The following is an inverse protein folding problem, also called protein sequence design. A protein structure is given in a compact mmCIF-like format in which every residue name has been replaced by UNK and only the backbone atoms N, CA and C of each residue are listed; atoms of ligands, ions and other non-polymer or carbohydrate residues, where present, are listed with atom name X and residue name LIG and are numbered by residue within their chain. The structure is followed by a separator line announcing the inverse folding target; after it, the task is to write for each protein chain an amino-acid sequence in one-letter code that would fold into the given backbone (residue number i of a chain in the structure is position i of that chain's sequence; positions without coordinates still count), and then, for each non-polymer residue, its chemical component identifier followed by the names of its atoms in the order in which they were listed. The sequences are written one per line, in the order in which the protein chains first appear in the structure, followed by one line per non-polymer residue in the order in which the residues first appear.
data_IF_057967965869
#
_entry.id   IF_057967965869
#
_cell.length_a   1.000
_cell.length_b   1.000
_cell.length_c   1.000
_cell.angle_alpha   90.00
_cell.angle_beta   90.00
_cell.angle_gamma   90.00
#
_symmetry.space_group_name_H-M   'P 1'
#
loop_
_entity.id
_entity.type
_entity.pdbx_description
1 polymer ?
#
# COMPACT_ATOMS: atom_id res chain seq x y z
N UNK A 1 27.19 -32.75 -53.28
CA UNK A 1 26.02 -32.54 -53.75
C UNK A 1 24.82 -32.26 -52.26
N UNK A 2 24.27 -31.30 -51.83
CA UNK A 2 23.42 -31.86 -50.89
C UNK A 2 23.71 -31.83 -49.33
N UNK A 3 23.59 -31.32 -48.35
CA UNK A 3 22.98 -30.37 -48.10
C UNK A 3 23.00 -29.74 -46.53
N UNK A 4 22.22 -28.48 -45.82
CA UNK A 4 21.50 -28.35 -45.14
C UNK A 4 22.35 -28.24 -43.46
N UNK A 5 21.78 -27.11 -42.84
CA UNK A 5 20.76 -26.73 -41.87
C UNK A 5 21.14 -25.52 -41.41
N UNK A 6 20.16 -24.28 -41.62
CA UNK A 6 19.62 -23.29 -41.04
C UNK A 6 19.38 -23.62 -39.30
N UNK A 7 19.93 -22.34 -38.58
CA UNK A 7 19.19 -22.44 -37.08
C UNK A 7 19.30 -20.68 -37.43
N UNK A 8 18.24 -20.05 -37.03
CA UNK A 8 17.80 -19.01 -36.98
C UNK A 8 17.96 -19.08 -34.83
N UNK A 9 18.85 -18.22 -34.08
CA UNK A 9 18.71 -18.47 -32.79
C UNK A 9 17.63 -16.90 -32.55
N UNK A 10 16.86 -17.24 -32.69
CA UNK A 10 15.45 -16.31 -31.54
C UNK A 10 15.98 -16.25 -30.21
N UNK A 11 16.55 -15.01 -29.77
CA UNK A 11 16.84 -14.37 -28.50
C UNK A 11 15.28 -13.82 -27.77
N UNK A 12 14.63 -14.83 -26.88
CA UNK A 12 13.62 -14.61 -26.26
C UNK A 12 13.92 -14.20 -24.68
N UNK A 13 14.62 -12.87 -24.35
CA UNK A 13 14.93 -12.28 -22.82
C UNK A 13 13.79 -11.61 -22.85
N UNK A 14 12.63 -12.70 -21.76
CA UNK A 14 11.61 -12.26 -21.26
C UNK A 14 11.96 -11.81 -19.30
N UNK A 15 12.26 -10.75 -19.87
CA UNK A 15 12.27 -9.87 -18.45
C UNK A 15 11.22 -9.51 -17.17
N UNK A 16 10.97 -10.81 -17.14
CA UNK A 16 9.49 -10.84 -16.10
C UNK A 16 9.56 -10.47 -14.79
N UNK A 17 9.92 -9.20 -14.70
CA UNK A 17 9.75 -8.53 -13.09
C UNK A 17 9.60 -9.23 -12.23
N UNK A 18 9.95 -9.65 -11.08
CA UNK A 18 9.76 -11.35 -10.28
C UNK A 18 9.12 -10.48 -9.45
N UNK A 19 7.59 -11.18 -9.17
CA UNK A 19 6.76 -10.78 -8.10
C UNK A 19 6.73 -11.41 -6.66
N UNK A 20 8.51 -12.13 -6.28
CA UNK A 20 9.09 -12.03 -5.16
C UNK A 20 9.40 -10.62 -4.58
N UNK A 21 10.12 -9.73 -5.26
CA UNK A 21 10.07 -8.28 -4.88
C UNK A 21 8.93 -7.69 -3.77
N UNK A 22 7.93 -8.18 -4.45
CA UNK A 22 6.68 -7.48 -3.69
C UNK A 22 6.50 -8.03 -2.52
N UNK A 23 6.28 -9.52 -2.52
CA UNK A 23 6.30 -10.37 -1.20
C UNK A 23 7.40 -9.77 -0.21
N UNK A 24 8.75 -9.82 -0.74
CA UNK A 24 9.18 -9.88 0.68
C UNK A 24 9.70 -8.16 1.06
N UNK A 25 8.67 -7.53 0.56
CA UNK A 25 8.49 -6.08 1.16
C UNK A 25 7.44 -6.29 2.27
N UNK A 26 6.46 -6.90 2.12
CA UNK A 26 5.17 -6.77 3.02
C UNK A 26 6.31 -7.61 4.47
N UNK A 27 6.77 -8.43 4.48
CA UNK A 27 7.41 -9.15 5.10
C UNK A 27 9.22 -7.96 5.95
N UNK A 28 9.07 -7.06 5.01
CA UNK A 28 10.41 -6.41 5.76
C UNK A 28 9.74 -5.34 6.32
N UNK A 29 8.72 -4.72 6.20
CA UNK A 29 7.61 -4.31 6.56
C UNK A 29 7.41 -4.45 8.42
N UNK A 30 6.77 -5.63 8.17
CA UNK A 30 5.67 -6.20 9.04
C UNK A 30 6.91 -6.83 10.34
N UNK A 31 8.10 -7.25 9.69
CA UNK A 31 9.51 -7.14 10.79
C UNK A 31 10.14 -5.77 11.50
N UNK A 32 9.50 -5.26 10.37
CA UNK A 32 10.58 -3.99 11.19
C UNK A 32 8.92 -3.32 11.90
N UNK A 33 7.95 -3.04 12.24
CA UNK A 33 7.04 -2.27 12.44
C UNK A 33 5.78 -3.04 13.50
N UNK A 34 6.39 -4.68 13.58
CA UNK A 34 5.31 -5.21 13.93
C UNK A 34 4.15 -5.52 13.82
N UNK A 35 4.40 -5.28 12.31
CA UNK A 35 2.70 -5.44 11.59
C UNK A 35 2.24 -6.77 10.83
N UNK A 36 1.17 -7.44 11.06
CA UNK A 36 0.97 -8.66 10.41
C UNK A 36 1.64 -8.38 9.01
N UNK A 37 2.22 -9.48 8.53
CA UNK A 37 2.48 -9.32 6.34
C UNK A 37 1.48 -8.97 5.86
N UNK A 38 0.19 -9.93 6.15
CA UNK A 38 -0.82 -10.88 5.56
C UNK A 38 -2.20 -9.21 5.29
N UNK A 39 -2.13 -8.59 6.87
CA UNK A 39 -2.71 -7.25 7.24
C UNK A 39 -1.74 -6.01 6.14
N UNK A 40 -1.13 -6.05 6.28
CA UNK A 40 -0.27 -4.94 4.99
C UNK A 40 -0.61 -5.34 3.82
N UNK A 41 -0.51 -6.40 3.67
CA UNK A 41 -1.03 -6.64 1.84
C UNK A 41 -2.43 -6.60 1.69
N UNK A 42 -3.33 -6.60 2.51
CA UNK A 42 -4.68 -6.72 3.00
C UNK A 42 -4.67 -4.97 2.71
N UNK A 43 -4.00 -4.43 3.38
CA UNK A 43 -4.34 -2.88 3.34
C UNK A 43 -4.13 -2.50 1.85
N UNK A 44 -2.87 -2.82 1.54
CA UNK A 44 -2.60 -2.29 0.17
C UNK A 44 -3.57 -3.10 -1.37
N UNK A 45 -3.57 -4.34 -1.52
CA UNK A 45 -5.25 -4.71 -1.91
C UNK A 45 -6.23 -3.01 -2.16
N UNK A 46 -6.57 -2.94 -0.76
CA UNK A 46 -7.99 -2.24 -0.45
C UNK A 46 -7.89 -0.91 -0.90
N UNK A 47 -6.70 -0.46 -0.77
CA UNK A 47 -6.09 1.07 -1.23
C UNK A 47 -5.95 1.22 -2.54
N UNK A 48 -5.11 0.12 -3.20
CA UNK A 48 -4.15 0.44 -4.41
C UNK A 48 -4.96 -0.75 -5.65
N UNK A 49 -5.33 -1.87 -5.63
CA UNK A 49 -5.15 -2.78 -5.94
C UNK A 49 -4.26 -3.57 -6.06
N UNK A 50 -3.05 -3.30 -5.60
CA UNK A 50 -1.80 -3.37 -5.99
C UNK A 50 -1.07 -2.66 -6.78
N UNK A 51 -1.55 -1.56 -7.46
CA UNK A 51 -0.87 -0.66 -8.29
C UNK A 51 0.09 -0.16 -7.75
N UNK A 52 1.57 -0.26 -7.79
CA UNK A 52 2.39 0.88 -7.44
C UNK A 52 2.40 2.41 -7.59
N UNK A 53 0.97 2.73 -9.25
CA UNK A 53 1.31 3.73 -9.64
C UNK A 53 0.04 4.67 -9.42
N UNK A 54 -0.63 4.02 -8.87
CA UNK A 54 -2.12 4.64 -7.94
C UNK A 54 -1.82 6.42 -7.27
N UNK A 55 -2.94 6.89 -8.20
CA UNK A 55 -2.91 7.84 -7.59
C UNK A 55 -4.60 8.64 -7.22
N UNK A 56 -5.21 8.99 -6.38
CA UNK A 56 -6.09 9.36 -5.94
C UNK A 56 -6.10 11.08 -5.32
N UNK A 57 -7.03 11.91 -6.19
CA UNK A 57 -7.38 13.44 -5.47
C UNK A 57 -8.25 13.39 -4.71
N UNK A 58 -8.41 13.77 -3.24
CA UNK A 58 -9.22 14.11 -2.17
C UNK A 58 -9.26 15.41 -2.36
N UNK A 59 -10.87 15.78 -2.91
CA UNK A 59 -11.70 17.27 -3.26
C UNK A 59 -11.86 17.77 -2.00
N UNK A 60 -12.49 18.72 -2.05
CA UNK A 60 -13.26 19.59 -0.70
C UNK A 60 -14.90 19.35 -1.30
N UNK A 61 -15.92 19.04 -0.61
CA UNK A 61 -16.70 18.75 -1.44
C UNK A 61 -17.81 19.83 -2.19
N UNK A 62 -17.41 21.11 -0.99
CA UNK A 62 -18.40 22.22 -1.29
C UNK A 62 -17.69 23.03 -2.78
N UNK A 63 -16.38 22.74 -2.88
CA UNK A 63 -15.65 23.64 -3.46
C UNK A 63 -15.23 22.67 -5.29
N UNK A 64 -15.40 21.26 -4.99
CA UNK A 64 -14.40 20.97 -5.45
C UNK A 64 -12.79 20.41 -5.86
N UNK A 65 -12.57 21.33 -4.94
CA UNK A 65 -10.27 21.66 -5.16
C UNK A 65 -10.08 20.55 -4.43
N UNK A 66 -8.95 20.21 -5.22
CA UNK A 66 -8.16 19.21 -4.55
C UNK A 66 -7.13 19.81 -3.69
N UNK A 67 -7.78 19.12 -2.16
CA UNK A 67 -7.19 19.40 -1.08
C UNK A 67 -5.85 18.21 -0.71
N UNK A 68 -5.69 17.37 -1.02
CA UNK A 68 -4.57 15.92 -0.74
C UNK A 68 -4.60 15.27 -1.49
N UNK A 69 -3.70 14.38 -2.21
CA UNK A 69 -3.62 13.64 -2.97
C UNK A 69 -3.02 12.09 -2.20
N UNK A 70 -3.25 11.15 -2.76
CA UNK A 70 -3.02 9.49 -1.91
C UNK A 70 -2.13 9.13 -3.34
N UNK A 71 -0.91 8.65 -2.80
CA UNK A 71 -0.01 7.99 -4.01
C UNK A 71 0.45 6.54 -3.28
N UNK A 72 0.53 5.71 -4.55
CA UNK A 72 1.22 4.39 -4.41
C UNK A 72 0.61 3.20 -4.13
N UNK A 73 0.97 1.89 -3.53
CA UNK A 73 0.51 0.72 -2.88
C UNK A 73 -0.26 0.89 -2.13
N UNK A 74 0.03 1.56 -0.90
CA UNK A 74 -0.39 2.10 0.05
C UNK A 74 -1.03 3.63 1.12
N UNK A 75 -1.45 4.08 -0.62
CA UNK A 75 -1.92 5.41 -0.79
C UNK A 75 -1.93 6.36 0.38
N UNK A 76 -0.59 6.88 0.62
CA UNK A 76 0.54 7.63 1.57
C UNK A 76 -0.08 8.99 1.34
N UNK A 77 -0.76 9.53 1.84
CA UNK A 77 -1.67 10.69 1.56
C UNK A 77 -0.41 12.25 1.55
N UNK A 78 -0.80 13.00 0.27
CA UNK A 78 0.44 14.47 0.56
C UNK A 78 0.76 15.40 1.88
N UNK A 79 -0.57 14.86 3.24
CA UNK A 79 -0.24 15.33 4.14
C UNK A 79 1.05 15.26 4.89
N UNK A 80 1.36 13.83 4.47
CA UNK A 80 2.69 13.23 4.88
C UNK A 80 4.00 14.10 4.60
N UNK A 81 3.77 14.14 3.30
CA UNK A 81 5.37 14.74 2.48
C UNK A 81 5.99 15.35 3.02
N UNK A 82 5.43 16.79 3.67
CA UNK A 82 6.92 17.52 4.04
C UNK A 82 7.21 17.27 5.29
N UNK A 83 6.59 16.51 6.48
CA UNK A 83 7.33 15.51 7.45
C UNK A 83 8.09 14.51 6.66
N UNK A 84 7.94 13.76 5.38
CA UNK A 84 8.52 12.34 5.33
C UNK A 84 9.75 13.04 4.67
N UNK A 85 9.74 14.16 3.59
CA UNK A 85 11.28 15.18 3.34
C UNK A 85 12.11 15.83 4.31
N UNK A 86 11.25 15.89 5.49
CA UNK A 86 12.63 16.78 6.61
C UNK A 86 13.11 15.99 7.52
N UNK A 87 12.89 14.66 7.52
CA UNK A 87 13.17 13.01 7.82
C UNK A 87 14.21 12.53 6.79
N UNK A 88 14.61 13.49 5.79
CA UNK A 88 15.10 12.63 4.87
C UNK A 88 14.62 10.93 4.39
N UNK A 89 13.57 10.41 4.38
CA UNK A 89 13.00 9.22 3.76
C UNK A 89 12.64 9.48 2.68
N UNK A 90 12.48 10.56 1.87
CA UNK A 90 11.76 11.09 0.75
C UNK A 90 12.44 12.32 -0.26
N UNK A 91 12.96 12.34 -1.19
CA UNK A 91 13.16 13.85 -1.70
C UNK A 91 12.04 14.43 -2.11
N UNK A 92 11.10 13.83 -2.65
CA UNK A 92 9.83 14.28 -3.20
C UNK A 92 8.83 13.20 -3.29
N UNK A 93 7.28 13.89 -3.95
CA UNK A 93 5.99 12.47 -3.93
C UNK A 93 7.10 11.47 -4.87
N UNK A 94 7.23 11.50 -5.43
CA UNK A 94 7.96 10.51 -6.73
C UNK A 94 8.49 9.57 -6.17
N UNK A 95 9.22 9.75 -5.23
CA UNK A 95 9.49 8.41 -4.13
C UNK A 95 8.57 7.61 -3.99
N UNK A 96 7.06 7.95 -3.76
CA UNK A 96 5.82 7.71 -3.32
C UNK A 96 5.77 6.28 -4.34
N UNK A 97 5.94 6.52 -5.69
CA UNK A 97 5.36 5.85 -6.85
C UNK A 97 6.40 5.04 -7.52
N UNK A 98 7.82 5.57 -7.51
CA UNK A 98 8.66 5.07 -7.76
C UNK A 98 9.74 3.60 -7.20
N UNK A 99 9.46 3.96 -5.77
CA UNK A 99 9.88 3.21 -4.89
C UNK A 99 8.65 2.23 -3.86
N UNK A 100 7.84 1.46 -4.57
CA UNK A 100 6.89 0.73 -3.91
C UNK A 100 6.80 0.12 -2.55
N UNK A 101 8.44 -0.48 -2.68
CA UNK A 101 8.27 -0.80 -1.25
C UNK A 101 8.67 0.29 -0.25
N UNK A 102 9.23 1.05 -0.75
CA UNK A 102 9.40 2.60 0.41
C UNK A 102 7.92 3.04 0.39
N UNK A 103 7.51 2.80 -0.57
CA UNK A 103 5.32 3.26 -0.22
C UNK A 103 5.39 2.07 1.11
N UNK A 104 5.28 1.08 0.76
CA UNK A 104 5.06 -0.01 1.88
C UNK A 104 5.61 0.19 3.12
N UNK A 105 6.52 0.59 3.30
CA UNK A 105 7.24 1.01 4.75
C UNK A 105 6.56 1.95 4.97
N UNK A 106 6.55 3.04 4.82
CA UNK A 106 5.85 4.14 4.88
C UNK A 106 4.86 3.94 5.38
N UNK A 107 3.39 3.38 4.62
CA UNK A 107 2.26 3.41 4.80
C UNK A 107 2.13 2.26 6.28
N UNK A 108 2.92 1.60 6.24
CA UNK A 108 3.15 0.70 7.28
C UNK A 108 3.44 1.53 8.66
N UNK A 109 4.55 2.37 8.62
CA UNK A 109 4.94 3.39 9.53
C UNK A 109 3.78 4.35 10.34
N UNK A 110 2.88 4.44 9.51
CA UNK A 110 1.50 5.23 9.67
C UNK A 110 0.67 4.34 10.43
N UNK A 111 0.97 3.14 9.95
CA UNK A 111 -0.65 2.59 10.60
C UNK A 111 0.04 2.51 11.89
N UNK A 112 1.27 1.89 12.45
CA UNK A 112 2.25 1.66 13.40
C UNK A 112 2.19 2.47 14.05
N UNK A 113 2.44 4.11 14.14
CA UNK A 113 2.18 5.21 14.62
C UNK A 113 0.63 5.25 15.01
N UNK A 114 -0.76 5.10 14.09
CA UNK A 114 -1.98 5.24 15.01
C UNK A 114 -2.24 4.07 15.41
N UNK A 115 -1.74 2.93 15.43
CA UNK A 115 -1.41 1.87 16.71
C UNK A 115 -1.10 2.19 17.95
N UNK A 116 0.09 3.08 17.86
CA UNK A 116 0.53 3.71 19.41
C UNK A 116 -0.28 4.61 19.78
N UNK A 117 -0.53 5.01 19.22
CA UNK A 117 -1.51 6.65 19.63
C UNK A 117 -3.44 5.41 20.29
N UNK A 118 -3.65 4.47 19.50
CA UNK A 118 -5.14 3.73 19.76
C UNK A 118 -5.18 2.70 20.59
N UNK A 119 -4.02 2.22 20.58
CA UNK A 119 -3.73 0.51 20.68
C UNK A 119 -4.48 -0.24 19.84
N UNK A 120 -4.20 -1.60 19.49
CA UNK A 120 -4.66 -2.26 18.49
C UNK A 120 -6.36 -2.49 18.41
N UNK A 121 -6.80 -2.15 17.63
CA UNK A 121 -8.04 -2.09 17.92
C UNK A 121 -8.72 -2.12 16.44
N UNK A 122 -9.94 -2.57 16.07
CA UNK A 122 -11.04 -2.46 14.94
C UNK A 122 -10.88 -1.45 14.43
N UNK A 123 -11.69 -0.01 15.18
CA UNK A 123 -11.63 1.29 15.31
C UNK A 123 -9.99 1.83 14.85
N UNK A 124 -9.07 1.73 15.67
CA UNK A 124 -7.70 1.68 15.25
C UNK A 124 -7.33 1.51 14.05
N UNK A 125 -7.61 0.21 13.47
CA UNK A 125 -7.66 0.01 12.44
C UNK A 125 -8.07 0.95 10.73
N UNK A 126 -9.41 1.13 11.42
CA UNK A 126 -10.16 2.44 10.25
C UNK A 126 -9.45 3.56 10.82
N UNK A 127 -9.01 4.05 11.26
CA UNK A 127 -8.34 5.74 11.46
C UNK A 127 -7.25 5.86 10.48
N UNK A 128 -6.12 4.49 9.69
CA UNK A 128 -5.61 5.05 9.00
C UNK A 128 -6.22 5.68 7.50
N UNK A 129 -7.55 5.37 6.93
CA UNK A 129 -8.08 5.68 5.95
C UNK A 129 -8.77 6.89 6.47
N UNK A 130 -9.76 7.01 7.79
CA UNK A 130 -10.72 7.89 8.14
C UNK A 130 -9.94 9.06 9.07
N UNK A 131 -9.10 8.85 10.09
CA UNK A 131 -8.34 10.05 10.51
C UNK A 131 -8.67 9.85 11.88
N UNK A 132 -8.24 10.52 13.01
CA UNK A 132 -8.75 10.48 14.48
C UNK A 132 -9.64 11.49 15.19
N UNK A 133 -10.67 12.19 13.49
CA UNK A 133 -11.88 12.80 14.25
C UNK A 133 -12.92 12.25 14.87
N UNK A 134 -13.57 12.49 15.76
CA UNK A 134 -14.19 12.11 16.72
C UNK A 134 -15.65 11.27 15.97
N UNK A 135 -15.97 12.13 15.41
CA UNK A 135 -16.93 11.84 14.36
C UNK A 135 -16.89 11.02 13.33
N UNK A 136 -16.23 10.03 13.24
CA UNK A 136 -15.35 9.21 12.06
C UNK A 136 -15.81 7.67 12.91
N UNK A 137 -16.14 7.59 13.99
CA UNK A 137 -16.16 6.13 14.60
C UNK A 137 -16.98 4.86 13.06
N UNK A 138 -18.01 5.30 12.66
CA UNK A 138 -18.87 4.70 11.58
C UNK A 138 -17.38 4.06 10.50
N UNK A 139 -17.23 4.89 9.81
CA UNK A 139 -16.17 5.35 8.85
C UNK A 139 -14.98 4.33 9.41
N UNK A 140 -14.35 4.30 10.25
CA UNK A 140 -13.30 3.16 10.78
C UNK A 140 -13.64 2.36 10.87
N UNK A 141 -14.69 2.14 11.45
CA UNK A 141 -15.38 0.39 11.50
C UNK A 141 -15.71 0.09 10.17
N UNK A 142 -16.44 0.26 9.31
CA UNK A 142 -16.61 0.26 8.11
C UNK A 142 -15.15 -0.19 6.67
N UNK A 143 -14.39 0.54 7.49
CA UNK A 143 -13.29 0.89 6.76
C UNK A 143 -12.35 -0.72 7.03
N UNK A 144 -12.46 -0.92 8.85
CA UNK A 144 -11.57 -1.63 9.00
C UNK A 144 -12.65 -3.19 8.64
N UNK A 145 -13.71 -3.68 8.29
CA UNK A 145 -14.27 -4.40 8.15
C UNK A 145 -14.29 -5.04 6.38
N UNK A 146 -14.37 -3.73 5.85
CA UNK A 146 -13.54 -3.76 4.42
C UNK A 146 -11.79 -4.46 3.90
N UNK A 147 -11.09 -3.81 5.06
CA UNK A 147 -9.72 -4.51 4.79
C UNK A 147 -9.96 -6.51 5.27
N UNK A 148 -10.95 -6.65 6.42
CA UNK A 148 -10.75 -7.78 7.22
C UNK A 148 -11.56 -8.90 5.74
N UNK A 149 -12.13 -8.20 5.41
CA UNK A 149 -13.12 -9.25 3.89
C UNK A 149 -11.79 -9.63 2.82
N UNK A 150 -10.72 -8.67 2.62
CA UNK A 150 -9.91 -8.81 1.98
C UNK A 150 -8.67 -9.78 2.57
N UNK A 151 -8.68 -10.08 4.14
CA UNK A 151 -7.72 -10.40 4.69
C UNK A 151 -7.88 -12.10 4.67
N UNK A 152 -9.43 -12.58 5.28
CA UNK A 152 -9.72 -13.54 4.66
C UNK A 152 -10.01 -14.47 3.47
N UNK A 153 -10.12 -13.69 2.38
CA UNK A 153 -9.50 -14.36 0.81
C UNK A 153 -7.82 -15.00 0.68
N UNK A 154 -7.39 -13.77 1.78
CA UNK A 154 -5.69 -14.29 1.48
C UNK A 154 -5.78 -15.48 2.32
N UNK A 155 -6.07 -15.83 3.67
CA UNK A 155 -6.14 -16.96 4.58
C UNK A 155 -6.62 -17.97 4.11
N UNK A 156 -7.85 -17.84 3.21
CA UNK A 156 -8.64 -18.80 2.88
C UNK A 156 -9.93 -19.13 3.99
N UNK A 157 -9.59 -18.30 5.22
CA UNK A 157 -10.91 -18.72 5.88
C UNK A 157 -12.03 -18.30 5.86
N UNK A 158 -13.34 -19.15 5.67
CA UNK A 158 -14.28 -19.33 5.68
C UNK A 158 -15.18 -18.85 6.61
N UNK A 159 -16.14 -17.69 6.03
CA UNK A 159 -17.13 -17.59 7.43
C UNK A 159 -17.69 -18.89 8.24
N UNK A 160 -17.64 -18.63 9.65
CA UNK A 160 -18.44 -18.79 10.55
C UNK A 160 -20.04 -18.33 10.92
#
# INVERSE_FOLDING_TARGET
MRGYFTRLALCLTLCGVPLWARAFCFEAAAAKYHVSPLLIKSIAIGESGLDPHATNDNRNKKTGKIISTDYGLMQVNSGHIPRLVAMGVIQDKNDLLNHPCLNVQIGTWILATHFQTCGVSWNCLGSYNAGFRPDRHETRERYANRIWKIYQRQTGAKWQ
#
